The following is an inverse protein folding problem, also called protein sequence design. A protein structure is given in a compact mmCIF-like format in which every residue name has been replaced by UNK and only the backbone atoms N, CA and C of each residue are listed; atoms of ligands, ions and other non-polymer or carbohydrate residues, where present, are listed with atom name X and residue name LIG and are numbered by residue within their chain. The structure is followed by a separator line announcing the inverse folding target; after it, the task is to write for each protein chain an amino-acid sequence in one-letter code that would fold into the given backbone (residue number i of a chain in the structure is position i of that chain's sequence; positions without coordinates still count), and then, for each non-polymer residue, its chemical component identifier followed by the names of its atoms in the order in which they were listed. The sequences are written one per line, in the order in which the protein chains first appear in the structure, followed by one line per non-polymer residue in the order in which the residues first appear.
data_IF_065398923804
#
_entry.id   IF_065398923804
#
_cell.length_a   1.000
_cell.length_b   1.000
_cell.length_c   1.000
_cell.angle_alpha   90.00
_cell.angle_beta   90.00
_cell.angle_gamma   90.00
#
_symmetry.space_group_name_H-M   'P 1'
#
loop_
_entity.id
_entity.type
_entity.pdbx_description
1 polymer ?
#
# COMPACT_ATOMS: atom_id res chain seq x y z
N UNK A 1 5.69 -30.71 10.69
CA UNK A 1 5.70 -29.47 10.42
C UNK A 1 5.53 -28.41 9.17
N UNK A 2 4.48 -27.86 9.40
CA UNK A 2 3.82 -26.79 8.24
C UNK A 2 5.28 -25.76 8.51
N UNK A 3 5.61 -26.22 7.97
CA UNK A 3 6.29 -24.56 6.75
C UNK A 3 6.03 -23.69 6.82
N UNK A 4 4.76 -23.11 6.87
CA UNK A 4 4.21 -22.39 6.32
C UNK A 4 5.59 -21.10 5.89
N UNK A 5 5.11 -20.95 4.56
CA UNK A 5 5.94 -19.94 3.88
C UNK A 5 6.26 -18.39 4.57
N UNK A 6 7.22 -18.43 5.00
CA UNK A 6 7.30 -16.85 5.38
C UNK A 6 7.01 -16.32 4.57
N UNK A 7 6.01 -15.27 5.28
CA UNK A 7 5.69 -14.29 4.30
C UNK A 7 6.37 -12.67 4.88
N UNK A 8 6.71 -11.53 4.39
CA UNK A 8 7.27 -10.32 4.64
C UNK A 8 6.74 -9.16 4.57
N UNK A 9 6.79 -8.19 4.96
CA UNK A 9 5.77 -7.41 5.07
C UNK A 9 6.93 -5.98 3.99
N UNK A 10 6.21 -5.23 3.42
CA UNK A 10 7.32 -4.15 2.56
C UNK A 10 6.05 -2.71 2.78
N UNK A 11 6.74 -1.55 2.68
CA UNK A 11 5.96 -0.33 3.52
C UNK A 11 7.00 0.87 2.23
N UNK A 12 5.81 1.32 1.18
CA UNK A 12 6.27 1.98 0.70
C UNK A 12 6.36 3.05 1.02
N UNK A 13 6.80 3.97 1.06
CA UNK A 13 7.01 5.48 1.55
C UNK A 13 8.20 6.25 1.45
N UNK A 14 8.29 5.80 -0.06
CA UNK A 14 8.97 6.92 -0.74
C UNK A 14 8.06 8.10 -1.18
N UNK A 15 8.49 8.59 -2.47
CA UNK A 15 8.36 10.00 -3.16
C UNK A 15 7.90 11.34 -2.30
N UNK A 16 7.90 12.48 -2.84
CA UNK A 16 8.17 13.56 -2.60
C UNK A 16 7.04 14.46 -2.09
N UNK A 17 6.05 13.74 -2.40
CA UNK A 17 4.77 14.42 -1.63
C UNK A 17 4.11 15.63 -2.07
N UNK A 18 4.45 16.21 -3.18
CA UNK A 18 4.25 17.42 -3.67
C UNK A 18 2.88 17.91 -3.42
N UNK A 19 1.92 17.06 -3.75
CA UNK A 19 0.24 17.50 -3.79
C UNK A 19 0.17 17.91 -2.09
N UNK A 20 0.83 17.63 -1.08
CA UNK A 20 0.40 17.85 0.19
C UNK A 20 1.62 19.11 0.46
N UNK A 21 2.14 19.78 -0.49
CA UNK A 21 3.08 21.43 -0.61
C UNK A 21 2.06 22.11 0.66
N UNK A 22 2.08 22.91 1.10
CA UNK A 22 3.93 23.47 1.72
C UNK A 22 3.96 22.36 3.03
N UNK A 23 2.86 21.61 3.48
CA UNK A 23 3.28 20.41 4.32
C UNK A 23 4.43 19.40 4.60
N UNK A 24 5.09 19.18 3.43
CA UNK A 24 5.78 18.25 2.98
C UNK A 24 7.25 18.94 2.47
N UNK A 25 7.24 20.42 3.08
CA UNK A 25 8.34 21.21 2.67
C UNK A 25 9.71 20.97 3.02
N UNK A 26 9.18 20.50 4.77
CA UNK A 26 10.64 20.25 5.87
C UNK A 26 10.35 18.59 6.27
N UNK A 27 9.38 17.85 5.60
CA UNK A 27 9.11 16.20 6.26
C UNK A 27 8.44 16.05 5.25
N UNK A 28 8.73 14.34 5.37
CA UNK A 28 7.97 13.63 4.34
C UNK A 28 6.70 13.24 4.74
N UNK A 29 5.81 12.97 3.74
CA UNK A 29 3.75 12.83 4.07
C UNK A 29 3.53 11.70 4.85
N UNK A 30 4.56 10.65 4.75
CA UNK A 30 4.37 9.53 5.40
C UNK A 30 4.65 9.94 7.31
N UNK A 31 5.01 10.85 7.29
CA UNK A 31 5.60 11.88 8.53
C UNK A 31 4.81 12.24 9.16
N UNK A 32 3.86 12.78 8.22
CA UNK A 32 2.61 13.53 8.86
C UNK A 32 1.70 13.21 9.60
N UNK A 33 1.08 13.81 10.93
CA UNK A 33 0.10 12.78 11.69
C UNK A 33 -1.19 12.94 10.87
N UNK A 34 -1.60 11.25 11.29
CA UNK A 34 -3.15 11.34 11.06
C UNK A 34 -3.75 11.09 12.26
N UNK A 35 -4.88 12.22 12.84
CA UNK A 35 -5.38 12.41 13.98
C UNK A 35 -4.11 11.85 15.29
N UNK A 36 -3.88 11.05 15.97
CA UNK A 36 -3.07 10.95 17.10
C UNK A 36 -1.95 10.30 16.65
N UNK A 37 -1.33 9.81 15.53
CA UNK A 37 -0.13 9.00 14.95
C UNK A 37 0.65 9.70 13.69
N UNK A 38 1.70 9.49 13.37
CA UNK A 38 2.15 9.24 12.14
C UNK A 38 1.52 8.27 11.22
N UNK A 39 1.71 9.05 10.07
CA UNK A 39 0.82 8.09 8.90
C UNK A 39 1.53 7.19 8.88
N UNK A 40 2.87 6.78 8.69
CA UNK A 40 3.15 5.24 8.46
C UNK A 40 2.91 4.10 10.08
N UNK A 41 2.57 4.78 10.74
CA UNK A 41 2.53 3.72 11.71
C UNK A 41 1.09 2.68 11.70
N UNK A 42 0.10 3.73 10.61
CA UNK A 42 -1.01 2.62 10.01
C UNK A 42 -0.42 1.51 9.33
N UNK A 43 0.19 1.41 8.45
CA UNK A 43 0.39 -0.03 7.31
C UNK A 43 1.50 -0.53 8.29
N UNK A 44 1.95 0.22 9.00
CA UNK A 44 2.92 -1.21 10.05
C UNK A 44 2.65 -1.77 11.00
N UNK A 45 1.32 -0.92 10.93
CA UNK A 45 0.37 -1.82 12.50
C UNK A 45 -0.37 -2.92 11.53
N UNK A 46 -1.35 -2.46 10.64
CA UNK A 46 -1.93 -3.29 9.52
C UNK A 46 -1.12 -4.49 9.51
N UNK A 47 0.46 -4.37 8.70
CA UNK A 47 1.23 -5.85 8.68
C UNK A 47 1.29 -6.69 9.96
N UNK A 48 1.72 -5.98 11.13
CA UNK A 48 1.72 -6.55 12.33
C UNK A 48 0.40 -7.54 12.92
N UNK A 49 -1.31 -6.65 12.69
CA UNK A 49 -1.99 -7.21 12.75
C UNK A 49 -2.86 -8.38 12.32
N UNK A 50 -2.01 -9.04 10.88
CA UNK A 50 -1.69 -9.68 10.05
C UNK A 50 -1.12 -10.42 10.23
N UNK A 51 -0.14 -10.53 11.58
CA UNK A 51 0.80 -11.46 11.65
C UNK A 51 2.16 -11.52 10.94
N UNK A 52 2.32 -10.32 10.09
CA UNK A 52 4.18 -10.25 9.73
C UNK A 52 5.04 -9.14 10.28
N UNK A 53 5.67 -9.67 10.92
CA UNK A 53 6.65 -9.50 11.76
C UNK A 53 7.65 -8.77 11.34
N UNK A 54 8.42 -9.05 10.22
CA UNK A 54 9.56 -9.34 9.19
C UNK A 54 9.28 -7.97 8.24
N UNK A 55 9.57 -6.82 8.32
CA UNK A 55 9.00 -5.71 7.66
C UNK A 55 10.64 -4.71 7.13
N UNK A 56 10.16 -4.66 5.82
CA UNK A 56 10.95 -3.71 5.13
C UNK A 56 10.26 -2.08 4.62
N UNK A 57 10.80 -1.12 5.31
CA UNK A 57 10.44 0.28 5.00
C UNK A 57 10.72 0.95 3.80
N UNK A 58 10.91 1.26 2.45
CA UNK A 58 11.16 1.76 1.39
C UNK A 58 10.87 3.48 1.73
N UNK A 59 11.74 4.20 2.30
CA UNK A 59 12.05 5.50 2.02
C UNK A 59 12.41 6.23 1.20
N UNK A 60 12.36 7.25 0.55
CA UNK A 60 12.71 8.47 -0.41
C UNK A 60 13.02 9.78 0.14
N UNK A 61 13.65 10.87 -0.82
CA UNK A 61 13.41 12.31 -0.22
C UNK A 61 14.51 12.34 0.32
N UNK A 62 14.58 13.85 1.01
CA UNK A 62 15.77 13.92 1.44
C UNK A 62 15.07 14.06 3.26
N UNK A 63 14.34 13.37 3.70
CA UNK A 63 13.99 12.86 5.11
C UNK A 63 14.07 11.78 5.28
N UNK A 64 14.47 10.81 4.85
CA UNK A 64 14.92 9.13 5.25
C UNK A 64 15.24 8.85 6.46
N UNK A 65 16.20 9.82 6.72
CA UNK A 65 16.97 10.01 8.45
C UNK A 65 15.57 9.81 9.06
N UNK A 66 14.57 10.46 9.28
CA UNK A 66 13.70 10.85 10.07
C UNK A 66 12.48 9.57 10.44
N UNK A 67 12.32 8.58 9.27
CA UNK A 67 12.08 7.30 9.48
C UNK A 67 12.75 6.32 10.53
N UNK A 68 14.35 6.41 10.53
CA UNK A 68 14.87 5.90 11.24
C UNK A 68 14.64 6.42 12.75
N UNK A 69 14.82 7.83 13.12
CA UNK A 69 14.52 8.06 14.26
C UNK A 69 13.30 7.90 15.00
N UNK A 70 12.51 7.89 14.27
CA UNK A 70 10.80 7.63 14.23
C UNK A 70 10.26 5.98 14.38
N UNK A 71 10.79 5.73 14.02
CA UNK A 71 10.60 4.14 13.97
C UNK A 71 11.40 3.10 14.84
N UNK A 72 12.98 3.45 14.91
CA UNK A 72 14.34 3.10 15.53
C UNK A 72 14.19 1.64 14.99
N UNK A 73 14.05 0.58 16.30
CA UNK A 73 13.78 -0.99 15.68
C UNK A 73 12.33 -1.29 16.05
N UNK A 74 11.22 -0.55 16.06
CA UNK A 74 10.27 -0.57 16.18
C UNK A 74 9.42 -1.72 17.17
N UNK A 75 10.96 -1.95 18.06
CA UNK A 75 9.85 -2.48 19.21
C UNK A 75 8.62 -2.89 19.92
N UNK A 76 7.83 -1.31 19.93
CA UNK A 76 7.04 -0.83 20.08
C UNK A 76 5.78 -2.09 19.24
N UNK A 77 5.81 -1.69 18.13
CA UNK A 77 5.00 -2.71 17.29
C UNK A 77 5.31 -4.21 17.52
N UNK A 78 6.03 -4.16 18.40
CA UNK A 78 6.25 -6.32 18.65
C UNK A 78 6.72 -7.00 17.17
N UNK A 79 7.11 -5.89 16.46
CA UNK A 79 8.22 -6.54 15.33
C UNK A 79 9.51 -7.42 15.51
N UNK A 80 9.59 -8.56 14.68
CA UNK A 80 11.11 -9.67 15.07
C UNK A 80 12.31 -8.77 14.20
N UNK A 81 11.67 -7.89 13.35
CA UNK A 81 12.74 -7.13 12.12
C UNK A 81 12.58 -6.27 11.63
N UNK A 82 13.31 -5.13 11.56
CA UNK A 82 13.00 -4.10 10.46
C UNK A 82 13.84 -3.32 9.51
N UNK A 83 13.87 -3.54 8.25
CA UNK A 83 15.26 -3.54 7.54
C UNK A 83 14.26 -1.94 7.11
N UNK A 84 15.22 -0.47 6.57
CA UNK A 84 15.20 0.34 5.59
C UNK A 84 16.10 0.35 4.39
N UNK A 85 14.98 0.99 3.28
CA UNK A 85 16.15 1.23 1.71
C UNK A 85 15.74 2.39 1.35
N UNK A 86 16.26 2.87 0.08
CA UNK A 86 16.31 4.20 -0.11
C UNK A 86 16.00 3.88 -1.98
N UNK A 87 14.84 4.75 -1.89
CA UNK A 87 14.48 4.71 -2.76
C UNK A 87 15.19 6.33 -3.89
N UNK A 88 15.40 6.25 -5.01
CA UNK A 88 16.28 7.71 -5.59
C UNK A 88 14.92 7.84 -6.37
N UNK A 89 14.77 9.44 -6.52
CA UNK A 89 14.09 9.90 -7.65
C UNK A 89 12.17 9.53 -7.28
N UNK A 90 11.51 9.12 -8.23
CA UNK A 90 9.96 8.66 -8.23
C UNK A 90 9.79 8.23 -9.62
N UNK A 91 10.46 6.78 -9.48
CA UNK A 91 10.61 5.81 -10.70
C UNK A 91 9.06 4.84 -10.66
N UNK A 92 8.53 5.04 -9.76
CA UNK A 92 7.09 4.44 -9.57
C UNK A 92 7.63 3.32 -8.43
N UNK A 93 6.27 2.86 -8.45
CA UNK A 93 5.54 1.86 -6.78
C UNK A 93 6.25 1.02 -7.27
N UNK A 94 6.03 0.08 -8.65
CA UNK A 94 7.08 -1.05 -9.36
C UNK A 94 8.63 -1.07 -8.80
N UNK A 95 9.01 0.19 -9.23
CA UNK A 95 10.61 0.33 -8.81
C UNK A 95 10.87 0.34 -7.07
N UNK A 96 10.54 1.43 -6.60
CA UNK A 96 10.25 0.95 -5.45
C UNK A 96 10.00 -0.34 -4.55
N UNK A 97 9.16 -1.25 -4.96
CA UNK A 97 9.48 -2.60 -4.77
C UNK A 97 10.55 -3.24 -4.85
N UNK A 98 10.76 -3.23 -6.19
CA UNK A 98 12.12 -3.74 -6.31
C UNK A 98 13.27 -3.56 -5.68
N UNK A 99 13.50 -2.97 -5.31
CA UNK A 99 14.46 -1.99 -3.74
C UNK A 99 14.35 -3.56 -3.03
N UNK A 100 12.72 -4.49 -2.73
CA UNK A 100 12.89 -5.29 -2.01
C UNK A 100 13.36 -6.46 -2.51
N UNK A 101 13.52 -6.76 -2.79
CA UNK A 101 14.02 -8.24 -3.82
C UNK A 101 14.94 -9.15 -2.84
N UNK A 102 16.01 -8.69 -2.49
CA UNK A 102 17.62 -8.94 -1.57
C UNK A 102 16.67 -9.31 -0.10
N UNK A 103 15.95 -8.34 0.61
CA UNK A 103 15.07 -8.36 1.38
C UNK A 103 14.13 -9.98 1.21
N UNK A 104 13.27 -9.86 0.66
CA UNK A 104 11.95 -10.82 -0.04
C UNK A 104 13.08 -12.38 0.02
N UNK A 105 14.24 -12.45 0.13
CA UNK A 105 14.74 -14.28 -0.36
C UNK A 105 13.80 -14.65 -0.22
N UNK A 106 13.29 -15.01 -1.35
CA UNK A 106 12.10 -16.04 -2.04
C UNK A 106 10.94 -16.00 -1.47
N UNK A 107 10.92 -15.09 -0.55
CA UNK A 107 9.51 -14.88 0.60
C UNK A 107 8.73 -14.41 0.02
N UNK A 108 7.05 -15.00 -0.10
CA UNK A 108 6.26 -13.88 -0.43
C UNK A 108 6.02 -13.07 0.12
N UNK A 109 5.69 -11.85 -0.66
CA UNK A 109 5.31 -10.30 0.14
C UNK A 109 4.28 -9.77 0.05
N UNK A 110 3.53 -9.54 1.35
CA UNK A 110 2.71 -8.22 1.18
C UNK A 110 2.99 -6.72 1.44
N UNK A 111 2.47 -6.19 0.79
CA UNK A 111 3.10 -4.78 -0.14
C UNK A 111 2.33 -3.91 0.93
N UNK A 112 2.31 -3.11 1.39
CA UNK A 112 1.54 -1.53 1.53
C UNK A 112 1.67 -0.31 0.99
N UNK A 113 1.04 0.41 0.53
CA UNK A 113 1.29 1.98 0.10
C UNK A 113 1.68 2.37 1.60
N UNK A 114 2.60 3.31 2.09
CA UNK A 114 2.76 3.92 3.17
C UNK A 114 1.66 5.14 3.78
N UNK A 115 0.84 5.49 2.72
CA UNK A 115 -0.23 6.68 2.96
C UNK A 115 -1.76 5.62 2.73
N UNK A 116 -1.39 4.52 2.60
CA UNK A 116 -3.14 3.76 2.83
C UNK A 116 -3.58 3.54 4.06
N UNK A 117 -4.52 3.87 4.74
CA UNK A 117 -5.37 3.61 5.92
C UNK A 117 -6.60 2.53 5.96
N UNK A 118 -7.12 2.35 6.78
CA UNK A 118 -8.32 1.19 6.91
C UNK A 118 -8.65 0.86 8.23
N UNK A 119 -10.15 0.74 8.04
CA UNK A 119 -10.74 0.46 9.26
C UNK A 119 -10.64 -0.91 9.59
N UNK A 120 -10.69 -1.89 8.99
CA UNK A 120 -10.64 -3.37 9.18
C UNK A 120 -9.09 -3.61 9.31
N UNK A 121 -9.11 -5.09 9.30
CA UNK A 121 -7.70 -5.80 9.07
C UNK A 121 -7.84 -6.64 7.38
N UNK A 122 -6.47 -7.13 6.99
CA UNK A 122 -5.90 -7.72 5.82
C UNK A 122 -5.75 -9.43 6.27
N UNK A 123 -6.25 -9.40 7.75
CA UNK A 123 -5.38 -11.31 8.04
C UNK A 123 -6.13 -12.07 7.64
N UNK A 124 -7.35 -12.09 7.15
CA UNK A 124 -8.15 -13.07 6.14
C UNK A 124 -7.27 -13.32 4.78
N UNK A 125 -7.19 -12.02 4.28
CA UNK A 125 -6.52 -12.19 2.92
C UNK A 125 -4.96 -12.02 2.80
N UNK A 126 -4.60 -12.15 4.19
CA UNK A 126 -3.17 -12.64 3.97
C UNK A 126 -2.85 -14.24 4.37
N UNK A 127 -4.26 -14.68 5.09
CA UNK A 127 -3.64 -16.01 5.09
C UNK A 127 -4.40 -17.04 4.04
N UNK A 128 -5.23 -16.38 3.42
CA UNK A 128 -5.43 -16.92 2.22
C UNK A 128 -4.49 -17.05 1.32
N UNK A 129 -4.10 -15.69 0.95
CA UNK A 129 -2.84 -15.96 0.08
C UNK A 129 -1.67 -16.71 0.76
N UNK A 130 -1.03 -16.81 1.69
CA UNK A 130 -0.16 -17.87 2.11
C UNK A 130 -0.35 -19.38 1.89
N UNK A 131 -1.91 -19.53 1.50
CA UNK A 131 -2.03 -20.80 1.17
C UNK A 131 -1.87 -21.02 -0.33
N UNK A 132 -2.57 -20.27 -0.84
CA UNK A 132 -2.27 -20.14 -2.67
C UNK A 132 -0.83 -20.61 -3.11
N UNK A 133 -0.44 -21.39 -4.07
CA UNK A 133 0.57 -21.59 -4.53
C UNK A 133 1.52 -21.03 -4.82
N UNK A 134 1.42 -19.74 -6.02
CA UNK A 134 1.77 -18.97 -6.68
C UNK A 134 0.94 -17.91 -7.39
N UNK A 135 1.52 -16.98 -7.45
CA UNK A 135 0.64 -15.59 -8.17
C UNK A 135 0.35 -14.78 -7.23
N UNK A 136 -0.15 -13.49 -7.44
CA UNK A 136 -0.39 -12.76 -6.72
C UNK A 136 -1.97 -12.51 -6.50
N UNK A 137 -2.08 -11.56 -5.05
CA UNK A 137 -3.42 -11.11 -4.71
C UNK A 137 -3.81 -9.53 -4.63
N UNK A 138 -4.58 -9.08 -4.82
CA UNK A 138 -4.91 -7.80 -4.66
C UNK A 138 -6.16 -7.70 -3.90
N UNK A 139 -6.47 -6.40 -3.42
CA UNK A 139 -7.74 -5.96 -2.25
C UNK A 139 -7.63 -4.85 -3.48
N UNK A 140 -9.10 -4.45 -3.18
CA UNK A 140 -10.36 -3.96 -3.79
C UNK A 140 -11.21 -3.14 -3.00
N UNK A 141 -11.90 -1.96 -3.59
CA UNK A 141 -12.71 -1.22 -2.78
C UNK A 141 -13.53 -0.47 -3.62
N UNK A 142 -14.82 -0.51 -3.51
CA UNK A 142 -15.82 0.24 -4.13
C UNK A 142 -16.17 1.48 -3.48
N UNK A 143 -15.59 2.28 -4.63
CA UNK A 143 -15.22 3.56 -4.57
C UNK A 143 -16.38 4.30 -5.54
N UNK A 144 -16.49 5.94 -5.30
CA UNK A 144 -17.40 6.66 -6.08
C UNK A 144 -16.59 7.48 -7.05
N UNK A 145 -15.12 7.52 -6.78
CA UNK A 145 -13.99 8.50 -7.39
C UNK A 145 -12.91 7.31 -8.09
N UNK A 146 -13.22 6.40 -8.64
CA UNK A 146 -12.66 5.37 -9.23
C UNK A 146 -11.47 5.60 -10.03
N UNK A 147 -11.95 6.52 -10.83
CA UNK A 147 -10.83 7.59 -11.88
C UNK A 147 -9.62 7.39 -11.29
N UNK A 148 -9.42 7.92 -9.58
CA UNK A 148 -8.03 8.34 -9.21
C UNK A 148 -6.99 7.02 -9.25
N UNK A 149 -7.85 5.78 -9.14
CA UNK A 149 -6.96 4.91 -9.01
C UNK A 149 -6.49 3.83 -9.96
N UNK A 150 -6.16 2.63 -9.54
CA UNK A 150 -6.28 1.16 -10.66
C UNK A 150 -7.27 1.15 -10.83
N UNK A 151 -8.12 0.91 -11.77
CA UNK A 151 -9.71 0.03 -11.62
C UNK A 151 -9.67 -1.01 -12.14
N UNK A 152 -10.26 -2.28 -11.83
CA UNK A 152 -10.15 -3.29 -11.63
C UNK A 152 -11.88 -3.68 -12.53
N UNK A 153 -11.83 -4.39 -13.89
CA UNK A 153 -12.57 -5.10 -14.02
C UNK A 153 -12.25 -6.78 -14.02
N UNK A 154 -13.75 -7.12 -13.11
CA UNK A 154 -14.49 -8.86 -13.05
C UNK A 154 -15.26 -8.98 -13.36
N UNK A 155 -14.88 -10.19 -14.05
CA UNK A 155 -15.74 -11.31 -14.42
C UNK A 155 -15.99 -12.59 -13.47
N UNK A 156 -17.02 -12.84 -13.18
CA UNK A 156 -17.31 -13.25 -11.79
C UNK A 156 -16.50 -13.49 -10.87
N UNK A 157 -15.54 -14.65 -10.37
CA UNK A 157 -14.92 -14.68 -9.51
C UNK A 157 -13.04 -14.18 -10.04
N UNK A 158 -12.88 -13.59 -10.85
CA UNK A 158 -11.75 -13.27 -11.61
C UNK A 158 -11.30 -11.90 -11.97
N UNK A 159 -10.26 -11.25 -11.30
CA UNK A 159 -9.61 -9.60 -12.16
C UNK A 159 -9.24 -10.30 -13.84
N UNK A 160 -10.16 -9.64 -14.77
CA UNK A 160 -9.48 -9.65 -15.78
C UNK A 160 -8.75 -8.66 -16.60
N UNK A 161 -8.71 -7.43 -15.98
CA UNK A 161 -8.15 -6.59 -16.42
C UNK A 161 -7.84 -5.11 -15.38
N UNK A 162 -6.65 -4.39 -15.44
CA UNK A 162 -6.98 -3.65 -14.64
C UNK A 162 -6.44 -2.18 -15.69
N UNK A 163 -6.93 -0.68 -15.32
CA UNK A 163 -6.93 0.00 -16.14
C UNK A 163 -6.28 1.48 -14.89
N UNK A 164 -4.75 2.02 -15.31
CA UNK A 164 -4.29 2.88 -14.48
C UNK A 164 -5.11 4.44 -14.60
N UNK A 165 -6.06 4.56 -13.54
CA UNK A 165 -6.50 6.18 -13.49
C UNK A 165 -7.00 6.11 -15.15
N UNK A 166 -8.61 5.47 -15.13
CA UNK A 166 -9.26 5.59 -16.59
C UNK A 166 -10.19 6.51 -16.60
N UNK A 167 -9.86 7.76 -17.87
CA UNK A 167 -11.05 9.11 -17.97
C UNK A 167 -12.41 8.18 -17.59
N UNK A 168 -12.83 6.96 -18.19
CA UNK A 168 -13.41 6.66 -17.94
C UNK A 168 -13.94 5.13 -17.13
N UNK A 169 -14.05 4.65 -16.08
CA UNK A 169 -13.73 3.67 -15.14
C UNK A 169 -15.14 2.92 -16.05
N UNK A 170 -15.02 1.37 -16.19
CA UNK A 170 -15.73 0.31 -16.42
C UNK A 170 -16.58 -0.31 -15.25
N UNK A 171 -15.80 -0.33 -13.96
CA UNK A 171 -16.22 -0.42 -12.95
C UNK A 171 -16.28 0.50 -11.73
N UNK A 172 -16.40 0.63 -10.14
CA UNK A 172 -16.26 1.21 -9.31
C UNK A 172 -15.14 0.47 -8.20
N UNK A 173 -14.85 -0.70 -8.72
CA UNK A 173 -13.46 -1.34 -8.00
C UNK A 173 -12.27 -0.72 -8.01
N UNK A 174 -11.60 -0.20 -7.43
CA UNK A 174 -10.55 0.76 -7.24
C UNK A 174 -9.82 -0.22 -6.41
N UNK A 175 -8.66 -0.78 -7.50
CA UNK A 175 -7.31 -1.62 -6.57
C UNK A 175 -6.69 -0.69 -5.50
N UNK A 176 -6.82 -1.27 -3.60
CA UNK A 176 -6.46 -0.32 -2.51
C UNK A 176 -4.72 -0.74 -3.19
N UNK A 177 -4.08 0.34 -2.05
CA UNK A 177 -2.23 0.10 -2.21
C UNK A 177 -2.29 -1.00 -1.40
N UNK A 178 -2.88 -1.73 -1.07
CA UNK A 178 -2.01 -3.55 -1.01
C UNK A 178 -1.91 -4.37 -1.50
N UNK A 179 -1.15 -4.52 -1.79
CA UNK A 179 -1.10 -6.63 -2.77
C UNK A 179 -0.08 -7.44 -2.13
N UNK A 180 -0.17 -8.03 -2.66
CA UNK A 180 0.53 -9.11 -2.52
C UNK A 180 0.85 -10.60 -3.37
N UNK A 181 2.38 -10.69 -3.43
CA UNK A 181 3.01 -11.38 -4.76
C UNK A 181 4.05 -12.30 -4.11
N UNK A 182 4.06 -13.17 -4.78
CA UNK A 182 4.82 -14.27 -4.55
C UNK A 182 6.52 -13.70 -5.36
N UNK A 183 7.48 -14.22 -5.49
CA UNK A 183 9.02 -14.15 -5.49
C UNK A 183 9.23 -13.84 -7.24
N UNK A 184 8.21 -14.13 -7.96
CA UNK A 184 8.34 -14.44 -9.47
C UNK A 184 7.98 -12.75 -9.93
N UNK A 185 7.59 -11.98 -8.83
CA UNK A 185 6.82 -10.51 -8.51
C UNK A 185 8.69 -9.65 -9.40
N UNK A 186 9.39 -10.02 -9.31
CA UNK A 186 11.04 -9.15 -9.07
C UNK A 186 11.34 -9.50 -10.98
N UNK A 187 11.05 -10.70 -11.55
CA UNK A 187 11.20 -11.02 -12.74
C UNK A 187 10.55 -10.59 -13.84
N UNK A 188 8.98 -10.11 -13.08
CA UNK A 188 8.03 -9.24 -14.00
C UNK A 188 8.11 -7.98 -13.66
N UNK A 189 8.84 -6.96 -12.88
CA UNK A 189 9.13 -6.04 -12.65
C UNK A 189 10.48 -5.84 -13.67
N UNK A 190 11.45 -6.51 -13.99
CA UNK A 190 12.54 -5.84 -15.18
C UNK A 190 11.86 -6.76 -16.22
N UNK A 191 10.76 -6.84 -16.43
CA UNK A 191 10.31 -6.63 -17.88
C UNK A 191 9.40 -5.66 -18.36
N UNK A 192 9.21 -4.72 -17.42
CA UNK A 192 8.40 -3.34 -17.29
C UNK A 192 9.34 -2.38 -18.36
N UNK A 193 8.52 -2.20 -19.16
CA UNK A 193 8.87 -0.02 -19.82
C UNK A 193 8.21 0.80 -18.99
N UNK A 194 8.96 2.11 -18.51
CA UNK A 194 8.18 3.00 -17.89
C UNK A 194 7.14 3.50 -18.95
N UNK A 195 5.57 4.16 -18.19
CA UNK A 195 4.82 4.59 -19.02
C UNK A 195 5.12 6.29 -18.85
N UNK A 196 4.00 6.70 -19.79
CA UNK A 196 3.95 8.04 -20.25
C UNK A 196 4.53 8.96 -19.19
N UNK A 197 4.22 8.92 -17.85
CA UNK A 197 4.66 8.94 -16.40
C UNK A 197 6.14 9.33 -16.31
N UNK A 198 6.84 7.89 -16.56
CA UNK A 198 8.22 8.07 -16.34
C UNK A 198 8.34 6.41 -15.39
N UNK A 199 7.13 6.58 -15.01
CA UNK A 199 7.00 5.68 -14.08
C UNK A 199 6.81 4.23 -14.20
N UNK A 200 7.38 3.27 -13.72
CA UNK A 200 7.01 1.78 -13.70
C UNK A 200 6.08 1.20 -12.52
N UNK A 201 4.55 1.09 -13.63
CA UNK A 201 3.49 0.90 -12.74
C UNK A 201 3.30 -0.36 -12.32
N UNK A 202 2.62 -0.37 -11.05
CA UNK A 202 2.12 -1.52 -10.53
C UNK A 202 0.93 -2.18 -10.72
N UNK A 203 0.61 -1.75 -11.71
CA UNK A 203 -0.67 -1.59 -12.40
C UNK A 203 -0.25 -2.54 -13.57
N UNK A 204 1.03 -2.50 -14.65
CA UNK A 204 1.48 -3.76 -15.77
C UNK A 204 1.94 -4.59 -14.66
N UNK A 205 2.46 -4.47 -13.63
CA UNK A 205 3.23 -5.98 -12.44
C UNK A 205 1.82 -6.81 -12.82
N UNK A 206 0.83 -6.15 -12.23
CA UNK A 206 -0.70 -6.76 -11.68
C UNK A 206 -1.39 -7.32 -13.24
N UNK A 207 -1.68 -6.71 -14.14
CA UNK A 207 -1.97 -7.00 -15.52
C UNK A 207 -0.91 -8.58 -16.07
N UNK A 208 0.31 -8.50 -15.72
CA UNK A 208 1.06 -9.69 -16.06
C UNK A 208 0.62 -10.89 -14.93
N UNK A 209 0.10 -10.99 -14.14
CA UNK A 209 -0.35 -11.94 -13.05
C UNK A 209 -1.73 -12.28 -13.65
N UNK A 210 -2.46 -11.47 -13.86
CA UNK A 210 -3.90 -11.66 -14.54
C UNK A 210 -3.59 -12.23 -15.85
N UNK A 211 -2.90 -11.71 -17.07
CA UNK A 211 -2.46 -12.83 -18.39
C UNK A 211 -1.62 -14.25 -17.65
N UNK A 212 -1.37 -14.43 -17.00
CA UNK A 212 -0.74 -15.77 -16.45
C UNK A 212 -2.03 -16.62 -15.90
N UNK A 213 -2.82 -15.65 -15.30
CA UNK A 213 -4.07 -16.30 -14.29
C UNK A 213 -3.87 -16.79 -13.32
N UNK A 214 -3.08 -16.01 -12.45
CA UNK A 214 -2.30 -16.59 -11.10
C UNK A 214 -2.71 -15.19 -10.41
N UNK A 215 -3.43 -14.20 -10.76
CA UNK A 215 -4.28 -13.39 -9.73
C UNK A 215 -5.30 -13.31 -9.31
N UNK A 216 -5.17 -13.30 -7.45
CA UNK A 216 -6.44 -13.26 -7.21
C UNK A 216 -6.89 -12.06 -6.35
N UNK A 217 -8.26 -11.90 -5.76
CA UNK A 217 -8.54 -10.85 -4.95
C UNK A 217 -9.77 -11.12 -3.81
N UNK A 218 -9.59 -9.87 -2.61
CA UNK A 218 -10.43 -10.17 -1.78
C UNK A 218 -10.74 -8.45 -1.65
N UNK A 219 -12.14 -8.49 -1.39
CA UNK A 219 -12.71 -7.37 -0.92
C UNK A 219 -12.33 -6.84 0.10
N UNK A 220 -12.25 -5.25 0.15
CA UNK A 220 -11.68 -4.75 1.48
C UNK A 220 -12.87 -4.78 2.54
N UNK A 221 -13.20 -4.74 3.57
CA UNK A 221 -14.22 -4.19 4.74
C UNK A 221 -13.56 -3.30 5.14
N UNK A 222 -14.87 -2.23 5.65
CA UNK A 222 -14.40 -1.05 6.38
C UNK A 222 -14.31 0.18 5.48
N UNK A 223 -14.33 1.13 5.57
CA UNK A 223 -13.52 2.40 5.13
C UNK A 223 -12.07 2.60 4.43
N UNK A 224 -11.84 2.37 3.60
CA UNK A 224 -10.58 2.48 3.00
C UNK A 224 -10.66 4.07 2.52
N UNK A 225 -8.79 4.68 2.77
CA UNK A 225 -8.51 5.92 2.06
C UNK A 225 -7.00 5.98 2.17
N UNK A 226 -6.40 6.93 0.94
CA UNK A 226 -5.49 6.92 0.66
C UNK A 226 -4.98 8.29 1.74
N UNK A 227 -3.66 8.65 1.98
CA UNK A 227 -3.91 10.09 2.79
C UNK A 227 -2.60 11.23 1.94
N UNK A 228 -3.18 11.11 0.39
CA UNK A 228 -2.09 11.89 -0.58
C UNK A 228 -2.68 13.06 -1.28
N UNK A 229 -3.51 13.52 -0.20
CA UNK A 229 -3.92 14.97 -0.86
C UNK A 229 -4.38 16.12 0.24
N UNK A 230 -4.97 17.05 0.68
CA UNK A 230 -5.50 18.01 1.72
C UNK A 230 -6.66 17.11 1.80
N UNK A 231 -7.49 16.65 1.20
CA UNK A 231 -9.22 16.19 1.41
C UNK A 231 -8.45 14.80 1.66
N UNK A 232 -7.87 14.27 1.51
CA UNK A 232 -8.27 12.58 1.93
C UNK A 232 -7.13 12.62 3.02
N UNK A 233 -6.48 13.65 3.09
CA UNK A 233 -5.62 13.63 4.75
C UNK A 233 -6.67 13.95 5.77
N UNK A 234 -7.44 14.95 5.50
CA UNK A 234 -8.30 15.68 6.39
C UNK A 234 -9.50 14.22 6.85
N UNK A 235 -9.88 13.53 5.31
CA UNK A 235 -10.52 12.49 5.77
C UNK A 235 -10.47 11.44 6.00
N UNK A 236 -8.99 11.09 6.09
CA UNK A 236 -8.29 10.01 6.59
C UNK A 236 -8.06 9.98 8.55
N UNK A 237 -7.85 11.37 8.82
CA UNK A 237 -8.15 11.66 10.41
C UNK A 237 -9.30 11.83 11.10
N UNK A 238 -10.61 12.03 10.28
CA UNK A 238 -11.68 12.50 10.95
C UNK A 238 -12.22 10.96 10.70
N UNK A 239 -12.06 9.93 9.89
CA UNK A 239 -12.51 8.47 9.78
C UNK A 239 -11.32 7.29 10.91
N UNK A 240 -10.06 8.26 11.20
CA UNK A 240 -9.66 7.57 12.54
C UNK A 240 -10.61 7.81 14.19
N UNK A 241 -10.51 9.09 14.30
CA UNK A 241 -11.00 10.15 15.01
C UNK A 241 -12.29 9.41 15.07
N UNK A 242 -13.44 9.02 14.35
CA UNK A 242 -14.68 8.60 14.18
C UNK A 242 -14.12 6.94 15.17
N UNK A 243 -13.46 6.02 14.31
CA UNK A 243 -13.14 4.67 14.56
C UNK A 243 -12.58 4.75 16.44
N UNK A 244 -11.74 5.74 16.40
CA UNK A 244 -11.66 5.78 18.51
C UNK A 244 -12.54 6.63 18.91
N UNK A 245 -13.74 6.23 18.81
CA UNK A 245 -15.09 7.11 19.42
C UNK A 245 -15.10 8.73 19.73
N UNK A 246 -14.47 9.28 19.31
CA UNK A 246 -14.28 10.32 19.09
C UNK A 246 -15.45 11.58 18.60
N UNK A 247 -16.77 11.76 19.12
CA UNK A 247 -17.63 12.37 18.50
C UNK A 247 -17.39 13.38 17.80
N UNK A 248 -17.61 13.76 16.47
CA UNK A 248 -17.29 14.89 15.41
C UNK A 248 -17.10 15.98 16.26
N UNK A 249 -16.00 17.04 15.95
CA UNK A 249 -15.91 17.78 16.25
C UNK A 249 -16.43 19.05 14.76
N UNK A 250 -17.25 19.35 14.71
CA UNK A 250 -17.85 20.18 14.10
C UNK A 250 -17.92 19.91 12.88
N UNK A 251 -19.34 19.83 12.27
CA UNK A 251 -19.59 19.77 10.97
C UNK A 251 -19.50 21.46 10.77
N UNK A 252 -18.72 21.53 9.58
CA UNK A 252 -18.62 22.90 8.83
C UNK A 252 -20.05 23.11 8.71
N UNK A 253 -20.51 24.04 8.86
CA UNK A 253 -21.96 24.33 8.68
C UNK A 253 -21.88 24.94 7.55
N UNK A 254 -22.90 24.04 6.71
CA UNK A 254 -23.49 24.81 5.22
C UNK A 254 -23.93 26.33 5.69
N UNK A 255 -23.36 27.38 5.56
CA UNK A 255 -23.94 28.26 5.09
C UNK A 255 -23.87 28.24 2.98
#
# INVERSE_FOLDING_TARGET
MYHGTMMKGVVLAGGTGSRLFPLTKITNKHLLPIYDKPMIYYPIQTLVDAGIKDILVVTGGKNAGDFLRLLANSKHFGLTHIDYTYQEGEGGIAEALNLARHFADNSKLCVILGDNIIEGSIRGAVEDFRRQPAGAKILLKEVSDAERFGVAEIDGDRVIHIEEKPKRPKSNYAVTGFYMYDETVFEKIETLVPSGRGELEITDVNNAYIREGTMTFSYLDGWWTDAGTFESLLRAGNLVAQSAGVKNPVAVGSE
#
